data_IF_267428331140
#
_entry.id   IF_267428331140
#
_cell.length_a   1.000
_cell.length_b   1.000
_cell.length_c   1.000
_cell.angle_alpha   90.00
_cell.angle_beta   90.00
_cell.angle_gamma   90.00
#
_symmetry.space_group_name_H-M   'P 1'
#
loop_
_entity.id
_entity.type
_entity.pdbx_description
1 polymer ?
#
# COMPACT_ATOMS: atom_id res chain seq x y z
N UNK A 1 29.57 11.68 16.82
CA UNK A 1 28.33 10.98 16.32
C UNK A 1 28.67 9.75 16.17
N UNK A 2 30.18 9.51 15.65
CA UNK A 2 30.13 7.63 15.55
C UNK A 2 30.49 6.91 16.49
N UNK A 3 30.28 7.65 17.91
CA UNK A 3 29.93 7.04 19.29
C UNK A 3 28.48 6.95 19.05
N UNK A 4 27.70 7.81 19.41
CA UNK A 4 25.89 7.43 18.94
C UNK A 4 25.41 6.91 18.71
N UNK A 5 25.97 6.40 17.12
CA UNK A 5 26.07 5.26 15.91
C UNK A 5 26.20 4.28 16.48
N UNK A 6 27.50 3.75 17.21
CA UNK A 6 27.59 2.48 17.55
C UNK A 6 26.87 2.20 18.69
N UNK A 7 26.48 3.01 19.72
CA UNK A 7 25.87 3.14 20.63
C UNK A 7 24.13 2.39 20.21
N UNK A 8 23.45 3.28 19.82
CA UNK A 8 22.11 2.67 18.71
C UNK A 8 22.21 1.48 18.19
N UNK A 9 23.01 1.38 17.44
CA UNK A 9 23.36 0.18 16.34
C UNK A 9 23.54 -0.73 17.38
N UNK A 10 23.98 -1.17 18.89
CA UNK A 10 24.69 -1.67 19.52
C UNK A 10 22.66 -2.25 20.47
N UNK A 11 22.17 -0.97 21.21
CA UNK A 11 21.06 -1.24 21.44
C UNK A 11 20.08 0.23 20.96
N UNK A 12 19.02 -0.11 20.44
CA UNK A 12 18.53 1.24 20.01
C UNK A 12 17.40 2.14 21.32
N UNK A 13 17.35 1.72 22.12
CA UNK A 13 16.98 2.07 23.02
C UNK A 13 17.92 3.06 23.98
N UNK A 14 19.05 3.16 23.99
CA UNK A 14 20.24 3.69 24.45
C UNK A 14 19.90 5.18 24.61
N UNK A 15 20.27 5.73 25.65
CA UNK A 15 20.31 6.96 26.13
C UNK A 15 21.71 7.78 26.41
N UNK A 16 21.96 9.03 25.51
CA UNK A 16 22.85 9.61 25.94
C UNK A 16 23.37 10.00 26.92
N UNK A 17 24.72 9.92 27.27
CA UNK A 17 24.87 9.47 29.25
C UNK A 17 26.31 10.51 28.77
N UNK A 18 26.64 11.19 27.71
CA UNK A 18 27.53 12.48 28.32
C UNK A 18 27.29 13.75 27.42
N UNK A 19 27.57 14.87 28.28
CA UNK A 19 27.17 16.08 28.23
C UNK A 19 27.20 16.18 26.40
N UNK A 20 28.50 16.07 26.03
CA UNK A 20 29.02 16.29 24.43
C UNK A 20 27.96 15.34 23.68
N UNK A 21 27.19 14.04 24.16
CA UNK A 21 26.20 13.36 23.35
C UNK A 21 24.79 14.09 23.49
N UNK A 22 24.30 14.39 24.77
CA UNK A 22 23.14 15.40 24.77
C UNK A 22 23.29 16.48 24.26
N UNK A 23 24.56 17.29 23.63
CA UNK A 23 24.69 18.68 23.23
C UNK A 23 24.34 18.07 21.68
N UNK A 24 24.93 16.86 20.88
CA UNK A 24 24.83 16.46 19.70
C UNK A 24 23.55 16.60 19.18
N UNK A 25 23.40 15.53 20.33
CA UNK A 25 21.74 15.25 19.70
C UNK A 25 20.53 16.37 20.03
N UNK A 26 20.68 17.30 20.58
CA UNK A 26 20.24 19.09 20.74
C UNK A 26 20.45 19.88 19.25
N UNK A 27 21.01 19.36 19.06
CA UNK A 27 21.73 19.98 17.85
C UNK A 27 21.05 19.16 16.32
N UNK A 28 20.71 17.69 15.97
CA UNK A 28 20.59 16.89 15.49
C UNK A 28 18.34 17.19 15.37
N UNK A 29 18.14 17.31 16.98
CA UNK A 29 16.83 17.61 16.70
C UNK A 29 16.74 19.11 16.39
N UNK A 30 16.97 20.16 16.56
CA UNK A 30 17.63 21.30 15.78
C UNK A 30 17.14 21.36 14.29
N UNK A 31 18.21 20.50 13.84
CA UNK A 31 18.31 20.24 12.56
C UNK A 31 17.03 19.50 12.04
N UNK A 32 16.26 18.60 12.41
CA UNK A 32 15.11 18.32 12.31
C UNK A 32 13.82 19.05 12.37
N UNK A 33 14.06 19.90 13.24
CA UNK A 33 13.16 20.87 12.88
C UNK A 33 12.87 21.69 11.79
N UNK A 34 14.10 22.24 10.89
CA UNK A 34 14.27 22.42 9.79
C UNK A 34 13.86 21.68 8.50
N UNK A 35 14.48 20.57 8.72
CA UNK A 35 14.08 18.86 7.58
C UNK A 35 12.42 19.67 7.28
N UNK A 36 11.27 19.77 7.53
CA UNK A 36 9.99 19.80 7.56
C UNK A 36 10.33 20.19 6.10
N UNK A 37 11.22 21.72 6.10
CA UNK A 37 11.20 22.13 4.40
C UNK A 37 12.03 21.98 3.71
N UNK A 38 12.60 20.98 3.98
CA UNK A 38 13.22 19.82 2.73
C UNK A 38 12.88 19.14 2.17
N UNK A 39 12.12 19.28 0.80
CA UNK A 39 11.40 18.51 0.26
C UNK A 39 11.90 16.73 0.21
N UNK A 40 10.96 15.83 0.47
CA UNK A 40 11.41 14.52 0.68
C UNK A 40 12.23 13.86 2.24
N UNK A 41 12.55 15.14 2.94
CA UNK A 41 13.42 14.80 4.33
C UNK A 41 12.22 13.68 4.87
N UNK A 42 12.40 13.25 5.87
CA UNK A 42 11.66 12.75 6.96
C UNK A 42 10.77 13.92 7.71
N UNK A 43 11.43 14.60 8.14
CA UNK A 43 10.37 16.33 8.50
C UNK A 43 9.43 16.36 7.74
N UNK A 44 9.52 16.82 6.74
CA UNK A 44 8.83 16.93 5.33
C UNK A 44 8.09 15.86 5.46
N UNK A 45 7.77 15.02 4.73
CA UNK A 45 6.95 13.53 4.94
C UNK A 45 5.88 13.46 6.47
N UNK A 46 6.56 13.98 7.32
CA UNK A 46 5.86 13.75 8.51
C UNK A 46 5.16 14.91 8.52
N UNK A 47 5.30 16.35 7.98
CA UNK A 47 4.34 17.29 7.98
C UNK A 47 3.11 16.81 7.29
N UNK A 48 3.66 16.59 6.03
CA UNK A 48 2.74 16.34 4.88
C UNK A 48 1.20 15.78 5.69
N UNK A 49 1.85 14.27 6.63
CA UNK A 49 0.84 13.28 6.98
C UNK A 49 0.16 14.09 7.92
N UNK A 50 0.44 15.22 8.76
CA UNK A 50 -0.24 16.00 9.63
C UNK A 50 -1.27 16.80 9.12
N UNK A 51 -0.63 17.71 8.01
CA UNK A 51 -1.14 18.25 7.36
C UNK A 51 -2.54 17.55 6.43
N UNK A 52 -2.32 16.43 5.84
CA UNK A 52 -3.15 15.41 5.44
C UNK A 52 -4.12 15.06 6.33
N UNK A 53 -3.94 14.85 7.92
CA UNK A 53 -4.93 14.44 8.89
C UNK A 53 -5.71 15.41 9.16
N UNK A 54 -4.91 16.78 9.44
CA UNK A 54 -5.36 18.22 9.45
C UNK A 54 -6.64 18.32 8.48
N UNK A 55 -6.60 18.45 7.06
CA UNK A 55 -7.57 18.15 6.16
C UNK A 55 -8.71 17.75 6.30
N UNK A 56 -8.29 15.87 6.54
CA UNK A 56 -9.93 14.88 7.52
C UNK A 56 -9.91 15.24 8.16
N UNK A 57 -9.94 16.17 9.31
CA UNK A 57 -10.87 16.50 10.93
C UNK A 57 -11.20 17.60 10.13
N UNK A 58 -11.00 18.65 9.21
CA UNK A 58 -11.63 19.53 9.03
C UNK A 58 -12.44 19.88 7.99
N UNK A 59 -12.53 19.01 6.93
CA UNK A 59 -13.30 18.45 5.38
C UNK A 59 -14.19 17.01 5.31
N UNK A 60 -13.34 16.60 6.55
CA UNK A 60 -13.84 14.93 6.69
C UNK A 60 -13.01 14.44 5.50
N UNK A 61 -13.73 12.66 5.43
CA UNK A 61 -12.28 11.82 4.58
C UNK A 61 -12.47 11.89 3.31
N UNK A 62 -11.48 12.18 2.86
CA UNK A 62 -11.25 12.43 1.53
C UNK A 62 -11.98 11.52 0.42
N UNK A 63 -12.37 11.55 -0.69
CA UNK A 63 -13.35 11.03 -1.39
C UNK A 63 -12.42 9.24 -1.83
N UNK A 64 -13.07 8.35 -1.01
CA UNK A 64 -11.78 7.13 -1.15
C UNK A 64 -12.06 6.63 -2.60
N UNK A 65 -11.41 6.46 -3.43
CA UNK A 65 -11.00 5.79 -4.54
C UNK A 65 -10.71 4.74 -4.66
N UNK A 66 -11.53 3.45 -5.05
CA UNK A 66 -11.18 2.03 -5.44
C UNK A 66 -11.25 1.97 -6.38
N UNK A 67 -10.23 1.36 -7.16
CA UNK A 67 -10.65 0.82 -8.25
C UNK A 67 -10.21 -0.79 -8.45
N UNK A 68 -10.77 -1.67 -8.81
CA UNK A 68 -11.17 -3.32 -8.58
C UNK A 68 -11.13 -3.53 -9.67
N UNK A 69 -10.15 -4.87 -9.87
CA UNK A 69 -9.75 -5.11 -11.36
C UNK A 69 -9.46 -6.62 -11.17
N UNK A 70 -10.91 -7.15 -11.27
CA UNK A 70 -11.23 -8.54 -10.81
C UNK A 70 -10.69 -9.22 -12.04
N UNK A 71 -9.47 -10.53 -11.56
CA UNK A 71 -9.36 -11.35 -12.92
C UNK A 71 -9.92 -12.64 -13.07
N UNK A 72 -10.70 -12.22 -14.31
CA UNK A 72 -11.25 -13.39 -15.23
C UNK A 72 -10.79 -14.92 -15.33
N UNK A 73 -9.29 -14.77 -15.68
CA UNK A 73 -8.17 -15.52 -16.06
C UNK A 73 -8.36 -16.15 -14.50
N UNK A 74 -8.18 -15.88 -13.70
CA UNK A 74 -8.04 -16.62 -11.90
C UNK A 74 -8.96 -16.78 -11.36
N UNK A 75 -9.95 -16.45 -11.75
CA UNK A 75 -11.21 -16.36 -11.06
C UNK A 75 -11.93 -17.59 -12.18
N UNK A 76 -12.88 -18.75 -11.07
CA UNK A 76 -13.58 -19.84 -12.17
C UNK A 76 -15.04 -19.41 -12.22
N UNK A 77 -15.34 -18.13 -11.91
CA UNK A 77 -16.89 -18.18 -12.31
C UNK A 77 -17.15 -17.98 -13.81
N UNK A 78 -16.18 -17.68 -14.59
CA UNK A 78 -16.13 -17.29 -16.15
C UNK A 78 -16.36 -18.57 -16.70
N UNK A 79 -15.69 -19.75 -16.22
CA UNK A 79 -16.17 -21.29 -16.22
C UNK A 79 -17.89 -21.54 -16.08
N UNK A 80 -17.99 -21.00 -15.15
CA UNK A 80 -19.17 -21.36 -14.28
C UNK A 80 -19.83 -21.25 -15.05
N UNK A 81 -20.09 -19.52 -15.80
CA UNK A 81 -21.21 -19.22 -16.54
C UNK A 81 -20.95 -20.23 -17.89
N UNK A 82 -20.09 -20.29 -18.60
CA UNK A 82 -20.02 -21.60 -19.60
C UNK A 82 -20.03 -22.74 -19.28
N UNK A 83 -20.60 -23.25 -18.17
CA UNK A 83 -21.15 -25.03 -17.53
C UNK A 83 -19.70 -25.28 -17.44
N UNK A 84 -18.48 -24.76 -16.87
CA UNK A 84 -17.00 -25.69 -16.83
C UNK A 84 -17.19 -25.75 -15.49
N UNK A 85 -17.26 -27.22 -14.46
CA UNK A 85 -16.44 -27.31 -14.11
C UNK A 85 -15.43 -26.79 -13.06
N UNK A 86 -15.89 -26.22 -11.59
CA UNK A 86 -14.29 -25.78 -10.93
C UNK A 86 -13.31 -26.38 -10.94
N UNK A 87 -13.40 -27.93 -10.60
CA UNK A 87 -11.98 -28.95 -10.78
C UNK A 87 -11.97 -28.68 -12.06
N UNK A 88 -12.57 -28.62 -13.41
CA UNK A 88 -11.89 -29.35 -14.87
C UNK A 88 -11.01 -27.26 -15.04
N UNK A 89 -12.01 -26.44 -14.67
CA UNK A 89 -11.46 -24.90 -14.47
C UNK A 89 -9.66 -24.43 -13.91
N UNK A 90 -9.49 -25.88 -12.74
CA UNK A 90 -8.58 -25.75 -12.01
C UNK A 90 -7.38 -26.21 -12.58
N UNK A 91 -7.65 -27.30 -12.83
CA UNK A 91 -6.99 -28.42 -14.09
C UNK A 91 -5.83 -27.47 -15.79
N UNK A 92 -6.81 -26.63 -15.74
CA UNK A 92 -6.50 -25.60 -17.29
C UNK A 92 -5.42 -25.22 -16.92
N UNK A 93 -4.22 -24.50 -17.61
CA UNK A 93 -2.77 -23.95 -17.59
C UNK A 93 -4.07 -22.42 -17.97
N UNK A 94 -2.91 -21.71 -16.98
CA UNK A 94 -3.21 -20.23 -17.63
C UNK A 94 -3.45 -19.46 -18.52
N UNK A 95 -2.89 -20.19 -19.99
CA UNK A 95 -3.07 -19.44 -21.06
C UNK A 95 -4.64 -19.85 -21.65
N UNK A 96 -4.70 -21.40 -21.20
CA UNK A 96 -5.73 -21.89 -21.89
C UNK A 96 -7.12 -21.24 -20.93
N UNK A 97 -6.98 -21.02 -20.02
CA UNK A 97 -8.13 -19.83 -19.53
C UNK A 97 -8.20 -18.58 -20.13
N UNK A 98 -6.94 -18.02 -20.34
CA UNK A 98 -7.22 -16.85 -21.29
C UNK A 98 -7.56 -17.15 -22.60
N UNK A 99 -7.63 -18.13 -23.20
CA UNK A 99 -7.54 -18.53 -24.72
C UNK A 99 -9.52 -18.58 -24.36
N UNK A 100 -9.53 -19.32 -23.24
CA UNK A 100 -11.12 -19.71 -23.28
C UNK A 100 -11.96 -18.27 -22.62
N UNK A 101 -11.04 -17.88 -21.88
CA UNK A 101 -12.18 -15.94 -21.86
C UNK A 101 -12.30 -15.40 -22.86
N UNK A 102 -11.28 -15.33 -23.92
CA UNK A 102 -11.46 -14.30 -24.65
C UNK A 102 -11.94 -14.67 -25.75
N UNK A 103 -12.54 -16.32 -25.65
CA UNK A 103 -13.29 -16.44 -26.86
C UNK A 103 -15.14 -16.45 -26.43
N UNK A 104 -15.27 -16.38 -25.16
CA UNK A 104 -16.12 -16.53 -24.40
C UNK A 104 -16.39 -14.85 -23.96
N UNK A 105 -16.60 -14.01 -24.62
CA UNK A 105 -16.66 -12.35 -24.14
C UNK A 105 -17.77 -11.99 -23.39
N UNK A 106 -18.91 -12.56 -23.79
CA UNK A 106 -19.99 -12.35 -22.68
C UNK A 106 -20.18 -12.98 -21.53
N UNK A 107 -19.45 -14.34 -21.33
CA UNK A 107 -19.67 -15.04 -20.19
C UNK A 107 -18.39 -13.67 -19.11
N UNK A 108 -17.43 -12.99 -19.83
CA UNK A 108 -16.39 -12.19 -19.38
C UNK A 108 -17.21 -10.75 -18.67
N UNK A 109 -18.11 -10.79 -19.80
CA UNK A 109 -18.82 -9.67 -19.16
C UNK A 109 -19.82 -9.59 -18.05
N UNK A 110 -20.58 -10.78 -17.91
CA UNK A 110 -21.11 -10.74 -17.17
C UNK A 110 -20.45 -11.37 -15.57
N UNK A 111 -19.24 -12.10 -15.67
CA UNK A 111 -18.37 -11.95 -14.41
C UNK A 111 -18.03 -11.06 -13.94
N UNK A 112 -17.53 -9.25 -14.83
CA UNK A 112 -17.40 -9.01 -14.06
C UNK A 112 -18.45 -8.33 -14.12
N UNK A 113 -19.37 -8.43 -14.05
CA UNK A 113 -21.03 -7.40 -13.75
C UNK A 113 -21.31 -8.31 -12.34
N UNK A 114 -21.01 -9.33 -12.19
CA UNK A 114 -21.55 -10.11 -10.92
C UNK A 114 -20.74 -9.60 -9.30
N UNK A 115 -18.91 -9.93 -10.47
CA UNK A 115 -17.91 -9.37 -9.06
C UNK A 115 -18.29 -7.90 -8.80
N UNK A 116 -18.77 -6.64 -9.36
CA UNK A 116 -19.00 -5.26 -9.37
C UNK A 116 -19.93 -4.91 -8.23
N UNK A 117 -21.03 -5.89 -8.72
CA UNK A 117 -22.50 -5.51 -8.18
C UNK A 117 -22.45 -6.52 -6.66
N UNK A 118 -21.38 -7.42 -6.37
CA UNK A 118 -21.59 -8.21 -5.16
C UNK A 118 -19.99 -7.27 -4.76
N UNK A 119 -19.77 -6.79 -5.11
CA UNK A 119 -18.71 -5.62 -4.16
C UNK A 119 -19.77 -4.46 -3.57
N UNK A 120 -20.43 -3.29 -4.79
CA UNK A 120 -21.37 -2.75 -3.99
C UNK A 120 -22.49 -3.13 -3.27
#
# INVERSE_FOLDING_TARGET
>A
LTELVRMWESDPWSKPRTDLQRRALSTLNRLQIISKHVRGSSGYKQWRRNEIRGLIRKFGTPMLFITINPSDICNPLVGLIESIEIAEWQLMRAFDRAVFVTRNPAAAAVFFDEIITGFL
#
